data_IF_429082592203
#
_entry.id   IF_429082592203
#
_cell.length_a   1.000
_cell.length_b   1.000
_cell.length_c   1.000
_cell.angle_alpha   90.00
_cell.angle_beta   90.00
_cell.angle_gamma   90.00
#
_symmetry.space_group_name_H-M   'P 1'
#
loop_
_entity.id
_entity.type
_entity.pdbx_description
1 polymer ?
#
# COMPACT_ATOMS: atom_id res chain seq x y z
N UNK A 1 11.26 1.72 12.14
CA UNK A 1 11.63 1.44 10.29
C UNK A 1 11.57 2.03 9.73
N UNK A 2 11.17 2.59 9.28
CA UNK A 2 11.21 4.16 8.14
C UNK A 2 12.63 5.17 8.39
N UNK A 3 11.76 5.74 9.55
CA UNK A 3 13.23 6.50 10.47
C UNK A 3 14.13 6.03 10.73
N UNK A 4 14.72 5.42 10.48
CA UNK A 4 15.49 4.18 10.72
C UNK A 4 16.24 4.01 9.03
N UNK A 5 15.97 4.24 8.07
CA UNK A 5 15.95 3.86 7.33
C UNK A 5 15.78 2.47 6.88
N UNK A 6 15.28 1.57 7.30
CA UNK A 6 15.23 0.45 6.68
C UNK A 6 14.07 0.29 6.26
N UNK A 7 13.64 0.98 5.01
CA UNK A 7 12.17 1.02 4.19
C UNK A 7 11.85 -0.41 3.75
N UNK A 8 12.71 -1.51 3.50
CA UNK A 8 12.28 -3.12 3.39
C UNK A 8 11.91 -3.57 4.54
N UNK A 9 12.65 -3.60 5.29
CA UNK A 9 11.75 -4.45 6.89
C UNK A 9 10.63 -3.29 6.97
N UNK A 10 10.41 -2.49 6.96
CA UNK A 10 9.10 -1.99 7.05
C UNK A 10 7.80 -2.62 6.05
N UNK A 11 8.28 -2.25 4.44
CA UNK A 11 7.59 -3.15 3.95
C UNK A 11 7.07 -4.38 4.30
N UNK A 12 8.16 -5.50 4.44
CA UNK A 12 7.78 -6.97 5.06
C UNK A 12 7.17 -7.16 6.13
N UNK A 13 7.02 -6.02 7.46
CA UNK A 13 6.03 -6.20 8.08
C UNK A 13 4.97 -5.92 7.77
N UNK A 14 4.21 -4.78 7.25
CA UNK A 14 3.35 -4.76 6.73
C UNK A 14 2.35 -5.49 5.50
N UNK A 15 3.76 -6.25 4.88
CA UNK A 15 2.91 -7.41 4.09
C UNK A 15 2.66 -8.60 5.03
N UNK A 16 3.40 -9.02 5.69
CA UNK A 16 2.89 -9.97 6.80
C UNK A 16 1.51 -9.39 7.49
N UNK A 17 1.41 -8.46 7.63
CA UNK A 17 -0.34 -8.07 8.45
C UNK A 17 -1.20 -8.56 7.08
N UNK A 18 -1.05 -7.63 6.02
CA UNK A 18 -1.96 -7.70 4.69
C UNK A 18 -2.18 -9.39 4.48
N UNK A 19 -0.93 -10.01 4.41
CA UNK A 19 -0.96 -11.81 4.56
C UNK A 19 -1.55 -12.41 5.22
N UNK A 20 -1.80 -12.11 6.83
CA UNK A 20 -1.96 -12.58 7.75
C UNK A 20 -3.23 -13.40 7.71
N UNK A 21 -3.32 -14.65 7.91
CA UNK A 21 -4.40 -15.49 7.83
C UNK A 21 -5.73 -15.45 9.21
N UNK A 22 -4.62 -14.56 10.16
CA UNK A 22 -5.59 -13.79 11.54
C UNK A 22 -6.50 -13.12 11.49
N UNK A 23 -5.92 -11.77 10.02
CA UNK A 23 -6.98 -10.96 10.31
C UNK A 23 -7.17 -10.71 8.85
N UNK A 24 -8.48 -11.67 8.80
CA UNK A 24 -9.09 -11.41 7.47
C UNK A 24 -10.03 -10.80 7.10
N UNK A 25 -11.13 -10.45 8.82
CA UNK A 25 -11.65 -8.83 8.61
C UNK A 25 -11.19 -7.81 8.29
N UNK A 26 -11.62 -7.34 7.74
CA UNK A 26 -11.20 -5.52 7.04
C UNK A 26 -11.33 -4.90 8.53
N UNK A 27 -10.64 -3.54 9.10
CA UNK A 27 -10.93 -2.92 9.76
C UNK A 27 -10.83 -1.58 9.13
N UNK A 28 -10.97 0.18 9.98
CA UNK A 28 -10.48 1.17 9.85
C UNK A 28 -9.19 1.45 9.51
N UNK A 29 -8.46 0.66 10.32
CA UNK A 29 -7.07 0.80 10.54
C UNK A 29 -6.33 -0.02 9.71
N UNK A 30 -6.74 -1.49 8.87
CA UNK A 30 -6.14 -1.42 6.96
C UNK A 30 -5.85 -0.39 6.08
N UNK A 31 -6.85 0.37 5.90
CA UNK A 31 -6.71 1.75 4.72
C UNK A 31 -5.13 2.13 5.16
N UNK A 32 -5.07 3.28 6.19
CA UNK A 32 -3.74 3.61 6.08
C UNK A 32 -2.98 2.59 6.25
N UNK A 33 -2.62 1.54 7.00
CA UNK A 33 -1.74 0.24 6.28
C UNK A 33 -1.12 0.05 4.89
N UNK A 34 -2.49 0.09 4.31
CA UNK A 34 -2.20 -0.09 2.74
C UNK A 34 -1.75 0.67 2.10
N UNK A 35 -1.84 2.19 2.44
CA UNK A 35 -1.86 3.46 1.96
C UNK A 35 0.03 3.47 2.06
N UNK A 36 0.32 3.33 3.27
CA UNK A 36 1.96 3.40 3.25
C UNK A 36 2.47 1.77 3.05
N UNK A 37 1.73 0.84 2.86
CA UNK A 37 2.29 -0.43 2.12
C UNK A 37 2.71 0.40 0.38
N UNK A 38 1.76 0.84 -0.08
CA UNK A 38 1.97 0.89 -1.32
C UNK A 38 3.47 2.12 -1.80
N UNK A 39 2.65 3.08 -1.04
CA UNK A 39 4.05 4.57 -0.64
C UNK A 39 5.22 3.84 -0.88
N UNK A 40 5.68 2.90 -0.23
CA UNK A 40 7.15 1.76 0.38
C UNK A 40 7.41 1.14 -0.95
N UNK A 41 6.39 0.74 -1.67
CA UNK A 41 6.62 -0.15 -2.96
C UNK A 41 6.57 0.69 -3.84
N UNK A 42 6.34 2.36 -4.19
CA UNK A 42 6.46 2.90 -5.18
C UNK A 42 8.15 3.60 -4.75
N UNK A 43 8.55 4.05 -3.66
CA UNK A 43 9.75 4.36 -3.12
C UNK A 43 11.16 3.14 -3.55
N UNK A 44 10.34 2.21 -3.21
CA UNK A 44 11.39 1.12 -3.58
C UNK A 44 11.19 0.14 -5.05
N UNK A 45 10.16 0.71 -6.22
CA UNK A 45 10.03 0.01 -7.10
C UNK A 45 9.56 -1.09 -7.27
N UNK A 46 8.55 -1.84 -5.77
CA UNK A 46 8.15 -2.91 -6.04
C UNK A 46 6.91 -2.62 -6.48
N UNK A 47 7.17 -3.17 -7.92
CA UNK A 47 5.12 -3.07 -8.47
C UNK A 47 4.92 -4.40 -8.30
N UNK A 48 5.86 -5.60 -8.32
CA UNK A 48 4.98 -7.03 -7.72
C UNK A 48 4.28 -7.11 -6.51
N UNK A 49 5.63 -6.38 -5.45
CA UNK A 49 5.09 -6.19 -4.04
C UNK A 49 3.35 -5.98 -4.04
N UNK A 50 3.40 -4.54 -4.86
CA UNK A 50 1.78 -3.99 -5.04
C UNK A 50 0.70 -4.19 -5.18
N UNK A 51 1.16 -5.19 -6.64
CA UNK A 51 0.14 -5.74 -6.84
C UNK A 51 -0.69 -6.79 -6.10
N UNK A 52 0.26 -7.55 -5.75
CA UNK A 52 -0.16 -9.05 -5.29
C UNK A 52 -0.61 -8.29 -3.95
N UNK A 53 -0.35 -7.24 -2.98
CA UNK A 53 -0.93 -7.02 -1.71
C UNK A 53 -1.97 -6.14 -2.00
N UNK A 54 -2.43 -5.05 -3.15
CA UNK A 54 -3.93 -5.09 -3.49
C UNK A 54 -4.71 -6.40 -3.67
N UNK A 55 -4.40 -7.28 -4.34
CA UNK A 55 -5.22 -8.42 -4.39
C UNK A 55 -5.42 -8.93 -3.35
N UNK A 56 -4.77 -9.11 -2.57
CA UNK A 56 -5.06 -9.46 -1.13
C UNK A 56 -5.68 -8.57 0.04
N UNK A 57 -5.91 -7.45 -0.70
CA UNK A 57 -6.81 -5.92 0.39
C UNK A 57 -7.89 -6.31 -0.35
N UNK A 58 -8.23 -6.24 -1.70
CA UNK A 58 -9.45 -6.37 -2.39
C UNK A 58 -10.01 -8.03 -1.66
N UNK A 59 -9.15 -9.19 -1.31
CA UNK A 59 -10.45 -9.89 -0.72
C UNK A 59 -10.41 -9.67 0.87
N UNK A 60 -9.93 -8.93 1.29
CA UNK A 60 -10.09 -8.52 2.56
C UNK A 60 -10.94 -7.41 2.52
N UNK A 61 -11.07 -6.73 1.63
CA UNK A 61 -12.28 -5.26 1.98
C UNK A 61 -13.60 -5.51 1.29
N UNK A 62 -13.14 -6.63 0.57
CA UNK A 62 -14.69 -6.96 -0.09
C UNK A 62 -15.86 -7.40 0.82
N UNK A 63 -15.54 -8.14 1.78
CA UNK A 63 -16.97 -8.13 2.62
C UNK A 63 -17.27 -7.45 3.55
N UNK A 64 -16.42 -6.32 3.94
CA UNK A 64 -16.80 -5.10 4.64
C UNK A 64 -17.05 -3.66 4.16
N UNK A 65 -16.39 -3.26 3.02
CA UNK A 65 -16.09 -2.15 2.67
C UNK A 65 -15.35 -1.72 1.00
N UNK A 66 -16.31 -2.44 -0.25
CA UNK A 66 -15.49 -1.81 -1.26
C UNK A 66 -15.09 -0.71 -1.72
N UNK A 67 -15.52 0.15 -1.01
CA UNK A 67 -15.49 1.43 -0.77
C UNK A 67 -14.33 1.78 -0.98
N UNK A 68 -13.38 1.32 0.66
CA UNK A 68 -11.88 1.94 1.24
C UNK A 68 -10.77 0.88 0.10
N UNK A 69 -11.57 -0.22 -0.80
CA UNK A 69 -10.20 -0.71 -1.90
C UNK A 69 -10.08 0.83 -2.83
N UNK A 70 -11.34 1.42 -3.27
CA UNK A 70 -11.32 2.50 -4.42
C UNK A 70 -10.57 3.30 -4.15
N UNK A 71 -10.57 3.93 -2.53
CA UNK A 71 -10.13 5.10 -1.99
C UNK A 71 -8.90 4.73 -1.52
N UNK A 72 -8.03 3.63 -1.54
CA UNK A 72 -6.22 3.28 -1.64
C UNK A 72 -5.67 3.49 -3.22
N UNK A 73 -6.85 2.70 -4.18
CA UNK A 73 -6.32 2.47 -5.74
C UNK A 73 -6.04 4.41 -6.22
N UNK A 74 -7.05 5.33 -5.76
CA UNK A 74 -6.79 6.55 -6.32
C UNK A 74 -5.82 7.21 -5.47
N UNK A 75 -5.51 6.85 -4.25
CA UNK A 75 -4.61 7.44 -3.72
C UNK A 75 -3.21 6.76 -4.28
N UNK A 76 -3.04 5.72 -4.38
CA UNK A 76 -2.07 5.20 -4.79
C UNK A 76 -1.44 5.92 -7.08
N UNK A 77 -2.03 5.79 -7.83
CA UNK A 77 -2.52 6.59 -8.58
C UNK A 77 -2.08 8.19 -8.36
N UNK A 78 -2.77 8.90 -7.66
CA UNK A 78 -2.47 10.00 -7.34
C UNK A 78 -1.01 10.30 -6.63
N UNK A 79 -0.23 9.36 -6.21
CA UNK A 79 0.86 9.25 -5.43
C UNK A 79 1.71 9.00 -6.93
N UNK A 80 1.61 8.34 -7.32
CA UNK A 80 2.46 8.07 -8.76
C UNK A 80 2.35 9.37 -9.63
N UNK A 81 0.86 10.05 -10.07
CA UNK A 81 1.21 10.56 -10.75
C UNK A 81 2.21 12.53 -9.98
N UNK A 82 1.86 12.35 -8.76
CA UNK A 82 2.67 13.25 -8.35
C UNK A 82 4.16 13.31 -8.28
N UNK A 83 4.75 11.93 -8.17
CA UNK A 83 6.37 11.63 -8.43
C UNK A 83 6.58 11.53 -9.70
N UNK A 84 5.38 11.34 -11.03
CA UNK A 84 5.92 11.82 -12.20
C UNK A 84 6.15 13.45 -12.13
N UNK A 85 5.13 14.02 -11.71
CA UNK A 85 4.81 15.34 -12.06
C UNK A 85 6.19 16.23 -11.20
N UNK A 86 7.01 15.68 -9.95
CA UNK A 86 7.86 16.27 -8.99
C UNK A 86 9.36 16.18 -9.60
N UNK A 87 9.46 14.63 -10.56
CA UNK A 87 10.46 14.57 -11.21
C UNK A 87 10.80 15.30 -12.24
N UNK A 88 9.52 15.61 -13.27
CA UNK A 88 9.66 17.02 -14.52
C UNK A 88 9.86 18.13 -14.07
N UNK A 89 9.23 18.21 -12.36
CA UNK A 89 9.89 19.79 -12.37
C UNK A 89 11.30 20.07 -11.79
N UNK A 90 11.75 19.01 -11.49
CA UNK A 90 13.69 18.91 -10.78
C UNK A 90 14.61 18.23 -11.95
N UNK A 91 13.84 18.24 -13.37
CA UNK A 91 14.71 18.26 -14.73
C UNK A 91 14.32 18.99 -15.28
#
# INVERSE_FOLDING_TARGET
LIEVGRKQRALETLLEVIKSRRHRTWTITHEPLMEKLLELCVDLKKNQIAKDGLHQYKTIAQTVSAKSLELVIMKFLNQGELRCTNARKEA
#
